data_IF_392718734805
#
_entry.id   IF_392718734805
#
_cell.length_a   1.000
_cell.length_b   1.000
_cell.length_c   1.000
_cell.angle_alpha   90.00
_cell.angle_beta   90.00
_cell.angle_gamma   90.00
#
_symmetry.space_group_name_H-M   'P 1'
#
loop_
_entity.id
_entity.type
_entity.pdbx_description
1 polymer ?
#
# COMPACT_ATOMS: atom_id res chain seq x y z
N UNK A 1 -44.11 -25.94 -42.95
CA UNK A 1 -43.21 -24.74 -42.65
C UNK A 1 -43.20 -24.17 -41.10
N UNK A 2 -41.85 -24.62 -40.60
CA UNK A 2 -41.90 -23.73 -39.33
C UNK A 2 -40.29 -23.15 -39.26
N UNK A 3 -40.00 -21.75 -39.37
CA UNK A 3 -38.51 -21.56 -39.47
C UNK A 3 -38.01 -21.39 -37.59
N UNK A 4 -37.29 -22.33 -37.75
CA UNK A 4 -36.53 -22.30 -36.63
C UNK A 4 -35.07 -20.80 -36.25
N UNK A 5 -35.88 -20.39 -35.63
CA UNK A 5 -35.53 -19.00 -34.93
C UNK A 5 -33.41 -19.63 -34.68
N UNK A 6 -32.47 -18.85 -35.77
CA UNK A 6 -31.03 -18.35 -35.23
C UNK A 6 -31.29 -17.69 -34.11
N UNK A 7 -31.07 -18.37 -32.65
CA UNK A 7 -30.42 -17.60 -31.29
C UNK A 7 -29.06 -16.84 -31.96
N UNK A 8 -28.95 -15.48 -31.58
CA UNK A 8 -27.85 -14.78 -31.55
C UNK A 8 -26.74 -14.96 -30.75
N UNK A 9 -25.92 -16.14 -31.08
CA UNK A 9 -24.62 -15.90 -30.14
C UNK A 9 -23.52 -14.80 -29.65
N UNK A 10 -24.12 -13.80 -28.73
CA UNK A 10 -23.12 -13.15 -28.52
C UNK A 10 -21.78 -13.34 -28.11
N UNK A 11 -20.53 -13.31 -28.50
CA UNK A 11 -19.32 -13.22 -28.09
C UNK A 11 -19.25 -13.25 -26.48
N UNK A 12 -18.82 -13.80 -25.50
CA UNK A 12 -18.53 -13.73 -24.12
C UNK A 12 -17.46 -13.51 -24.31
N UNK A 13 -16.49 -12.10 -24.39
CA UNK A 13 -15.45 -12.10 -24.08
C UNK A 13 -14.91 -12.92 -23.07
N UNK A 14 -14.17 -13.63 -22.81
CA UNK A 14 -13.62 -14.28 -21.42
C UNK A 14 -12.81 -13.29 -20.33
N UNK A 15 -13.21 -13.06 -19.64
CA UNK A 15 -13.19 -12.27 -18.50
C UNK A 15 -11.14 -12.43 -18.07
N UNK A 16 -10.29 -13.48 -18.26
CA UNK A 16 -9.45 -13.27 -18.20
C UNK A 16 -8.41 -12.74 -19.29
N UNK A 17 -9.01 -12.54 -20.61
CA UNK A 17 -8.03 -12.02 -21.75
C UNK A 17 -8.31 -10.11 -21.16
N UNK A 18 -9.47 -9.83 -21.09
CA UNK A 18 -9.47 -8.33 -20.16
C UNK A 18 -8.71 -8.08 -19.62
N UNK A 19 -8.56 -8.76 -18.54
CA UNK A 19 -7.46 -8.53 -17.68
C UNK A 19 -5.87 -8.61 -17.74
N UNK A 20 -5.51 -9.18 -19.09
CA UNK A 20 -4.20 -9.74 -19.57
C UNK A 20 -3.80 -8.48 -20.34
N UNK A 21 -4.76 -7.68 -20.96
CA UNK A 21 -4.72 -6.98 -21.87
C UNK A 21 -4.26 -5.71 -21.17
N UNK A 22 -5.55 -5.56 -19.74
CA UNK A 22 -5.06 -4.05 -18.98
C UNK A 22 -3.50 -4.27 -18.39
N UNK A 23 -2.73 -5.76 -18.07
CA UNK A 23 -1.25 -5.70 -17.29
C UNK A 23 -0.73 -5.12 -18.23
N UNK A 24 -1.33 -5.08 -19.22
CA UNK A 24 -0.03 -5.16 -20.55
C UNK A 24 0.14 -3.74 -20.78
N UNK A 25 -1.10 -3.37 -20.74
CA UNK A 25 -1.37 -1.88 -21.24
C UNK A 25 -0.69 -1.10 -19.82
N UNK A 26 -0.87 -1.21 -19.08
CA UNK A 26 0.45 -0.93 -17.42
C UNK A 26 1.36 -0.89 -17.70
N UNK A 27 1.76 -2.25 -18.10
CA UNK A 27 3.38 -2.38 -18.36
C UNK A 27 4.22 -1.81 -19.50
N UNK A 28 2.93 -1.18 -20.68
CA UNK A 28 3.55 -0.75 -21.81
C UNK A 28 4.06 0.92 -21.12
N UNK A 29 2.66 1.63 -20.41
CA UNK A 29 3.04 2.99 -19.70
C UNK A 29 4.04 2.93 -18.84
N UNK A 30 4.35 1.92 -18.01
CA UNK A 30 5.64 1.65 -17.28
C UNK A 30 6.80 1.83 -18.05
N UNK A 31 7.08 1.07 -19.32
CA UNK A 31 8.23 0.86 -20.15
C UNK A 31 8.39 2.37 -20.36
N UNK A 32 7.22 2.66 -20.97
CA UNK A 32 7.25 4.58 -21.88
C UNK A 32 7.97 5.30 -20.58
N UNK A 33 7.33 5.33 -19.50
CA UNK A 33 8.12 6.16 -18.47
C UNK A 33 9.41 6.20 -18.14
N UNK A 34 9.60 4.43 -17.90
CA UNK A 34 11.21 4.74 -18.10
C UNK A 34 12.02 5.15 -19.14
N UNK A 35 11.24 4.99 -20.39
CA UNK A 35 12.51 5.49 -21.45
C UNK A 35 12.18 7.04 -21.10
N UNK A 36 10.94 7.79 -20.97
CA UNK A 36 11.05 9.28 -21.34
C UNK A 36 12.03 9.97 -20.40
N UNK A 37 11.78 9.21 -19.03
CA UNK A 37 12.83 9.48 -18.02
C UNK A 37 14.43 9.23 -17.99
N UNK A 38 14.62 8.60 -19.01
CA UNK A 38 15.72 7.35 -19.27
C UNK A 38 16.05 7.00 -17.90
N UNK A 39 15.36 6.35 -17.31
CA UNK A 39 15.57 5.35 -16.05
C UNK A 39 15.57 3.51 -16.62
N UNK A 40 16.88 3.03 -15.55
CA UNK A 40 16.76 2.33 -16.20
C UNK A 40 15.11 1.18 -15.13
N UNK A 41 14.87 -0.13 -15.76
CA UNK A 41 13.69 -0.56 -15.27
C UNK A 41 14.38 -1.10 -13.83
N UNK A 42 15.14 -1.87 -13.81
CA UNK A 42 15.86 -2.18 -12.18
C UNK A 42 16.76 -2.02 -11.55
N UNK A 43 17.20 -0.75 -12.13
CA UNK A 43 18.72 -0.48 -11.90
C UNK A 43 18.84 0.14 -10.33
N UNK A 44 19.61 0.63 -9.81
CA UNK A 44 19.81 1.45 -8.14
C UNK A 44 18.99 2.43 -7.85
N UNK A 45 18.37 3.20 -8.76
CA UNK A 45 17.75 4.24 -9.46
C UNK A 45 16.40 4.41 -9.89
N UNK A 46 16.32 3.29 -10.62
CA UNK A 46 15.56 2.73 -11.97
C UNK A 46 13.79 2.92 -11.11
N UNK A 47 13.21 2.77 -12.08
CA UNK A 47 11.91 2.74 -12.35
C UNK A 47 11.18 1.90 -11.21
N UNK A 48 11.31 0.92 -10.91
CA UNK A 48 10.43 -0.28 -10.11
C UNK A 48 10.71 -0.05 -8.44
N UNK A 49 12.18 0.73 -8.69
CA UNK A 49 12.58 1.45 -6.96
C UNK A 49 11.35 2.71 -6.97
N UNK A 50 11.17 3.39 -7.50
CA UNK A 50 10.58 4.51 -7.82
C UNK A 50 9.13 4.32 -7.39
N UNK A 51 8.33 3.19 -8.31
CA UNK A 51 7.14 3.02 -8.17
C UNK A 51 7.34 2.11 -7.12
N UNK A 52 8.16 1.50 -6.38
CA UNK A 52 7.50 0.83 -4.99
C UNK A 52 7.77 1.55 -3.94
N UNK A 53 8.07 2.76 -3.88
CA UNK A 53 8.35 4.15 -3.02
C UNK A 53 6.75 4.92 -2.91
N UNK A 54 6.55 4.72 -4.39
CA UNK A 54 5.25 5.71 -4.55
C UNK A 54 4.21 5.12 -4.04
N UNK A 55 4.28 3.88 -4.19
CA UNK A 55 3.09 2.79 -3.82
C UNK A 55 3.43 3.04 -1.83
N UNK A 56 4.42 2.82 -1.57
CA UNK A 56 4.61 2.85 -0.20
C UNK A 56 4.02 3.99 0.65
N UNK A 57 4.21 4.90 0.05
CA UNK A 57 4.29 6.66 0.73
C UNK A 57 2.92 6.62 0.22
N UNK A 58 1.98 6.70 -0.48
CA UNK A 58 0.77 6.66 -1.23
C UNK A 58 -0.51 5.77 -0.04
N UNK A 59 0.22 4.66 0.30
CA UNK A 59 -0.33 3.90 1.00
C UNK A 59 -0.32 4.52 2.61
N UNK A 60 0.93 4.97 3.05
CA UNK A 60 1.06 5.52 4.53
C UNK A 60 0.29 6.94 4.85
N UNK A 61 -0.10 7.57 3.07
CA UNK A 61 -0.99 8.62 3.10
C UNK A 61 -2.06 8.74 3.25
N UNK A 62 -2.74 7.35 3.22
CA UNK A 62 -3.97 6.64 3.06
C UNK A 62 -4.51 6.49 4.31
N UNK A 63 -3.74 5.70 5.26
CA UNK A 63 -3.11 5.14 6.30
C UNK A 63 -3.56 6.19 7.52
N UNK A 64 -2.42 7.64 7.08
CA UNK A 64 -2.82 8.75 7.78
C UNK A 64 -4.21 9.74 7.53
N UNK A 65 -4.82 9.78 6.21
CA UNK A 65 -6.14 10.10 6.07
C UNK A 65 -6.97 9.53 7.16
N UNK A 66 -6.99 8.01 7.19
CA UNK A 66 -8.11 7.45 7.98
C UNK A 66 -7.54 7.50 9.73
N UNK A 67 -6.31 7.65 9.99
CA UNK A 67 -6.00 7.98 11.39
C UNK A 67 -6.75 9.57 11.86
N UNK A 68 -6.51 10.43 10.88
CA UNK A 68 -6.88 11.93 11.20
C UNK A 68 -8.49 11.91 11.14
N UNK A 69 -9.11 10.81 10.51
CA UNK A 69 -10.47 11.31 10.46
C UNK A 69 -10.63 12.27 8.62
N UNK A 70 -9.84 12.59 8.17
CA UNK A 70 -9.66 13.80 7.07
C UNK A 70 -8.31 13.91 6.28
N UNK A 71 -8.98 14.41 4.98
CA UNK A 71 -7.72 14.06 3.48
C UNK A 71 -6.51 15.29 4.49
N UNK A 72 -5.73 15.42 3.30
CA UNK A 72 -4.91 16.60 3.81
C UNK A 72 -5.21 17.82 3.22
N UNK A 73 -4.74 18.67 4.20
CA UNK A 73 -5.47 20.79 4.11
C UNK A 73 -6.43 20.56 4.36
N UNK A 74 -7.45 19.78 4.98
CA UNK A 74 -9.15 19.18 5.41
C UNK A 74 -9.03 19.70 6.89
N UNK A 75 -9.42 21.37 7.11
CA UNK A 75 -9.83 21.48 8.41
C UNK A 75 -10.46 20.49 9.13
N UNK A 76 -9.99 20.27 10.84
CA UNK A 76 -10.27 19.40 11.70
C UNK A 76 -12.11 20.09 11.92
N UNK A 77 -12.64 19.83 12.00
CA UNK A 77 -13.91 19.91 12.73
C UNK A 77 -13.93 20.49 14.63
N UNK A 78 -12.82 19.72 14.82
CA UNK A 78 -12.60 19.90 16.72
C UNK A 78 -12.04 21.35 16.91
N UNK A 79 -11.35 22.08 15.71
CA UNK A 79 -10.51 22.93 15.58
C UNK A 79 -9.24 23.18 15.97
N UNK A 80 -8.52 23.87 16.90
CA UNK A 80 -7.22 24.10 16.75
C UNK A 80 -6.66 23.25 18.02
N UNK A 81 -7.41 22.28 18.93
CA UNK A 81 -7.47 21.00 19.60
C UNK A 81 -7.06 19.97 19.03
N UNK A 82 -7.04 19.81 17.55
CA UNK A 82 -7.20 18.35 16.74
C UNK A 82 -6.32 17.53 16.31
N UNK A 83 -5.70 16.66 16.52
CA UNK A 83 -4.57 16.39 16.11
C UNK A 83 -4.12 16.97 14.71
N UNK A 84 -3.10 17.01 14.30
CA UNK A 84 -3.05 17.05 12.72
C UNK A 84 -1.65 16.55 11.90
N UNK A 85 -1.22 16.58 10.90
CA UNK A 85 -0.11 16.25 9.94
C UNK A 85 1.11 17.20 10.55
N UNK A 86 2.54 16.56 10.77
CA UNK A 86 3.12 17.32 11.33
C UNK A 86 4.63 16.34 10.48
N UNK A 87 4.41 17.19 9.19
CA UNK A 87 5.62 16.57 7.93
C UNK A 87 5.66 14.57 8.52
N UNK A 88 7.02 14.57 7.82
CA UNK A 88 7.31 13.43 6.83
C UNK A 88 9.09 12.87 8.01
N UNK A 89 8.68 11.74 7.88
CA UNK A 89 10.43 11.60 8.95
C UNK A 89 10.72 10.68 7.49
N UNK A 90 12.04 10.49 7.17
CA UNK A 90 12.63 9.69 6.11
C UNK A 90 12.99 8.02 7.30
N UNK A 91 12.55 6.95 6.27
CA UNK A 91 12.52 5.93 6.31
C UNK A 91 13.58 4.56 5.18
N UNK A 92 14.51 4.03 5.64
CA UNK A 92 15.02 2.91 4.61
C UNK A 92 14.00 1.67 5.00
N UNK A 93 13.61 0.92 3.87
CA UNK A 93 12.91 -0.05 3.97
C UNK A 93 13.91 -1.16 3.22
N UNK A 94 13.82 -1.80 3.44
CA UNK A 94 14.64 -2.97 2.18
C UNK A 94 13.97 -3.94 2.15
N UNK A 95 13.42 -3.97 0.54
CA UNK A 95 12.84 -4.84 -0.21
C UNK A 95 13.57 -5.96 -1.00
N UNK A 96 13.01 -7.22 -1.01
CA UNK A 96 13.36 -8.45 -1.53
C UNK A 96 13.51 -7.78 -3.00
N UNK A 97 13.04 -7.42 -3.97
CA UNK A 97 12.57 -7.20 -5.00
C UNK A 97 13.48 -6.37 -5.81
N UNK A 98 13.70 -5.08 -5.24
CA UNK A 98 14.33 -3.85 -5.42
C UNK A 98 15.10 -3.11 -4.27
N UNK A 99 15.71 -4.11 -3.46
CA UNK A 99 16.95 -3.37 -2.74
C UNK A 99 16.13 -2.59 -1.57
N UNK A 100 16.79 -1.70 -0.92
CA UNK A 100 16.66 -0.29 0.01
C UNK A 100 15.97 0.59 -0.63
N UNK A 101 15.03 0.82 -0.13
CA UNK A 101 14.12 2.05 -1.08
C UNK A 101 13.77 3.27 0.60
N UNK A 102 14.26 4.04 0.18
CA UNK A 102 14.07 4.95 0.87
C UNK A 102 12.70 6.01 0.74
N UNK A 103 11.77 5.98 1.95
CA UNK A 103 10.74 6.51 1.83
C UNK A 103 10.69 7.84 2.93
N UNK A 104 9.56 8.46 2.73
CA UNK A 104 9.08 9.61 3.48
C UNK A 104 7.26 9.06 4.90
N UNK A 105 7.76 9.12 5.54
CA UNK A 105 6.75 8.45 6.43
C UNK A 105 6.56 9.67 6.90
N UNK A 106 4.89 9.91 7.24
CA UNK A 106 3.98 10.62 7.41
C UNK A 106 3.75 10.57 8.90
N UNK A 107 3.78 11.49 9.69
CA UNK A 107 3.96 11.83 11.00
C UNK A 107 2.45 12.86 11.53
N UNK A 108 1.80 13.08 12.80
CA UNK A 108 1.17 13.24 13.68
C UNK A 108 1.84 14.76 14.57
N UNK A 109 0.79 15.36 15.19
CA UNK A 109 1.44 16.27 15.91
C UNK A 109 1.39 15.42 17.62
N UNK A 110 0.67 14.80 18.05
CA UNK A 110 0.59 13.73 18.64
C UNK A 110 1.53 12.54 18.95
N UNK A 111 1.63 12.16 17.80
CA UNK A 111 2.55 10.92 17.90
C UNK A 111 2.20 10.10 18.38
N UNK A 112 0.52 9.84 18.01
CA UNK A 112 -0.04 8.81 18.02
C UNK A 112 -0.57 7.81 16.78
N UNK A 113 0.07 8.36 15.94
CA UNK A 113 -0.02 7.16 14.68
C UNK A 113 1.08 6.17 14.98
N UNK A 114 0.49 5.04 14.44
CA UNK A 114 1.28 3.40 14.25
C UNK A 114 0.80 2.89 13.08
N UNK A 115 1.47 3.40 11.78
CA UNK A 115 1.70 2.79 10.59
C UNK A 115 1.67 1.39 10.02
N UNK A 116 0.53 0.62 9.71
CA UNK A 116 0.96 -1.19 9.93
C UNK A 116 1.80 -1.14 8.06
N UNK A 117 1.34 -0.50 7.05
CA UNK A 117 2.03 -0.55 5.83
C UNK A 117 3.79 -0.79 6.08
N UNK A 118 4.32 0.43 6.98
CA UNK A 118 5.48 0.46 6.89
C UNK A 118 5.84 0.49 8.68
N UNK A 119 5.32 -0.40 9.67
CA UNK A 119 5.33 -0.45 10.92
C UNK A 119 6.73 0.49 11.47
N UNK A 120 6.39 0.71 13.19
CA UNK A 120 6.97 1.41 13.57
C UNK A 120 8.01 0.99 14.09
N UNK A 121 9.43 1.16 13.90
CA UNK A 121 10.90 0.56 14.94
C UNK A 121 11.05 -0.83 14.34
N UNK A 122 11.02 -1.50 13.11
CA UNK A 122 11.22 -2.96 12.76
C UNK A 122 12.97 -2.20 12.58
N UNK A 123 13.76 -3.87 13.14
CA UNK A 123 15.11 -3.03 13.41
C UNK A 123 15.78 -4.46 12.10
N UNK A 124 15.30 -5.31 11.38
CA UNK A 124 15.65 -5.82 10.29
C UNK A 124 14.38 -6.00 9.19
N UNK A 125 14.67 -6.30 7.65
CA UNK A 125 14.01 -6.07 6.39
C UNK A 125 12.33 -6.84 7.02
N UNK A 126 11.76 -5.94 5.92
CA UNK A 126 11.00 -5.80 6.05
C UNK A 126 10.21 -7.39 4.65
N UNK A 127 10.30 -8.93 5.10
CA UNK A 127 9.83 -9.64 4.57
C UNK A 127 8.18 -10.14 4.39
N UNK A 128 7.99 -9.38 3.21
CA UNK A 128 6.40 -9.26 2.84
C UNK A 128 5.97 -7.82 2.73
N UNK A 129 6.21 -7.32 1.37
CA UNK A 129 5.25 -6.58 0.82
C UNK A 129 3.90 -6.82 1.32
N UNK A 130 3.18 -5.82 1.96
CA UNK A 130 1.75 -5.72 2.35
C UNK A 130 0.91 -4.90 1.37
N UNK A 131 1.75 -5.13 0.12
CA UNK A 131 1.07 -4.24 -0.60
C UNK A 131 -0.29 -4.71 -1.50
N UNK A 132 -0.08 -6.05 -1.26
CA UNK A 132 -1.40 -6.83 -1.49
C UNK A 132 -2.57 -6.85 -0.86
N UNK A 133 -2.48 -6.40 0.20
CA UNK A 133 -3.44 -6.15 0.86
C UNK A 133 -4.27 -4.51 0.61
N UNK A 134 -3.57 -3.61 0.43
CA UNK A 134 -3.97 -2.54 0.08
C UNK A 134 -3.74 -2.43 -1.86
N UNK A 135 -3.52 -3.16 -2.39
CA UNK A 135 -3.71 -3.22 -4.12
C UNK A 135 -5.82 -4.12 -3.95
N UNK A 136 -5.32 -5.13 -3.13
CA UNK A 136 -6.87 -6.30 -2.81
C UNK A 136 -8.07 -5.86 -2.11
N UNK A 137 -7.58 -4.35 -1.40
CA UNK A 137 -8.86 -4.00 -0.79
C UNK A 137 -9.14 -4.62 0.64
N UNK A 138 -8.19 -5.39 0.89
CA UNK A 138 -8.35 -6.36 2.11
C UNK A 138 -7.80 -5.67 3.25
N UNK A 139 -8.51 -4.47 3.83
CA UNK A 139 -8.61 -4.08 5.55
C UNK A 139 -10.46 -4.17 5.37
N UNK A 140 -10.66 -5.36 6.67
CA UNK A 140 -11.72 -4.89 6.98
C UNK A 140 -11.80 -4.05 8.09
N UNK A 141 -12.41 -2.80 7.66
CA UNK A 141 -13.24 -2.11 8.56
C UNK A 141 -13.34 -2.40 9.31
N UNK A 142 -13.36 -2.05 10.84
CA UNK A 142 -14.38 -2.08 12.14
C UNK A 142 -13.09 -3.35 12.90
N UNK A 143 -12.58 -2.51 13.85
CA UNK A 143 -11.65 -3.52 14.90
C UNK A 143 -11.01 -2.49 15.94
N UNK A 144 -12.05 -2.14 16.98
CA UNK A 144 -11.62 -1.31 18.30
C UNK A 144 -10.54 -2.11 18.89
N UNK A 145 -9.36 -1.97 18.99
CA UNK A 145 -8.43 -2.34 20.18
C UNK A 145 -8.42 -2.11 21.32
N UNK A 146 -9.23 -2.78 22.11
CA UNK A 146 -9.34 -2.55 23.64
C UNK A 146 -7.73 -2.77 24.19
N UNK A 147 -8.04 -0.91 24.86
CA UNK A 147 -6.20 -0.88 25.65
C UNK A 147 -6.84 -1.80 26.96
N UNK A 148 -6.18 -3.07 27.21
CA UNK A 148 -6.39 -3.40 28.46
C UNK A 148 -5.52 -4.39 28.58
N UNK A 149 -4.51 -4.32 29.38
CA UNK A 149 -4.01 -4.71 31.41
C UNK A 149 -2.91 -5.64 30.55
N UNK A 150 -1.90 -5.63 31.41
CA UNK A 150 -0.45 -6.16 32.33
C UNK A 150 -1.02 -7.53 32.35
N UNK A 151 -0.69 -8.62 31.74
CA UNK A 151 -1.02 -10.28 31.99
C UNK A 151 -0.23 -11.55 31.40
N UNK A 152 1.11 -11.60 32.46
CA UNK A 152 1.67 -12.83 31.85
C UNK A 152 1.25 -13.85 31.11
N UNK A 153 1.91 -13.97 29.99
CA UNK A 153 2.31 -15.29 29.44
C UNK A 153 4.02 -16.00 29.01
N UNK A 154 4.08 -16.51 30.38
CA UNK A 154 5.19 -17.53 30.11
C UNK A 154 5.36 -18.59 28.96
N UNK A 155 6.52 -18.62 27.83
CA UNK A 155 6.84 -19.07 27.18
C UNK A 155 8.17 -19.94 27.78
N UNK A 156 8.14 -21.00 28.66
CA UNK A 156 9.43 -21.87 28.50
C UNK A 156 9.87 -22.52 27.44
N UNK A 157 10.73 -22.06 27.10
CA UNK A 157 11.21 -23.16 26.07
C UNK A 157 12.64 -24.31 26.41
N UNK A 158 12.22 -25.26 26.70
CA UNK A 158 13.14 -26.21 27.17
C UNK A 158 14.34 -25.88 26.45
N UNK A 159 15.45 -26.22 26.25
CA UNK A 159 16.33 -26.66 25.17
C UNK A 159 17.04 -27.98 25.76
N UNK A 160 16.62 -29.17 24.81
CA UNK A 160 17.40 -30.71 24.39
C UNK A 160 17.55 -30.77 23.34
#
# INVERSE_FOLDING_TARGET
MSAGTMGNMTPTKKPDAEKRNAEREAALTFVRMAKEKGLDLTGPDGLLKQFTKSVLETALDEEMTEHLGRAKHKKSKDGRAANTRNGTTAKTVVTDSVGPVRIEVPRDRDGSFEPVVVRKRPRRAIRGIVLASFLLGLFPGEGNVPVGDKGSIGYHLSIG
#
